data_IF_374342310614
#
_entry.id   IF_374342310614
#
_cell.length_a   1.000
_cell.length_b   1.000
_cell.length_c   1.000
_cell.angle_alpha   90.00
_cell.angle_beta   90.00
_cell.angle_gamma   90.00
#
_symmetry.space_group_name_H-M   'P 1'
#
loop_
_entity.id
_entity.type
_entity.pdbx_description
1 polymer ?
#
# COMPACT_ATOMS: atom_id res chain seq x y z
N UNK A 1 13.15 -22.20 -3.84
CA UNK A 1 14.01 -22.30 -4.43
C UNK A 1 13.64 -21.99 -6.16
N UNK A 2 12.45 -22.26 -6.90
CA UNK A 2 12.39 -22.36 -8.03
C UNK A 2 11.45 -20.43 -8.60
N UNK A 3 11.93 -20.08 -7.92
CA UNK A 3 11.41 -18.65 -8.70
C UNK A 3 12.57 -17.78 -8.25
N UNK A 4 13.98 -17.87 -7.80
CA UNK A 4 14.99 -16.91 -7.41
C UNK A 4 15.27 -16.83 -9.08
N UNK A 5 15.95 -15.20 -8.77
CA UNK A 5 16.51 -15.03 -10.04
C UNK A 5 15.56 -14.73 -11.18
N UNK A 6 13.93 -14.98 -11.87
CA UNK A 6 12.87 -14.58 -12.56
C UNK A 6 13.08 -12.90 -12.16
N UNK A 7 13.26 -12.37 -11.48
CA UNK A 7 13.17 -10.94 -11.11
C UNK A 7 14.65 -10.09 -10.69
N UNK A 8 14.51 -9.14 -11.22
CA UNK A 8 16.06 -8.18 -11.31
C UNK A 8 15.52 -7.19 -9.98
N UNK A 9 13.94 -6.97 -9.55
CA UNK A 9 14.01 -6.24 -8.52
C UNK A 9 12.23 -6.31 -7.91
N UNK A 10 11.88 -5.86 -7.00
CA UNK A 10 10.51 -5.43 -6.30
C UNK A 10 10.33 -3.93 -6.47
N UNK A 11 9.26 -3.58 -6.76
CA UNK A 11 8.89 -2.26 -7.00
C UNK A 11 7.43 -2.64 -5.83
N UNK A 12 7.24 -1.66 -4.79
CA UNK A 12 6.21 -1.99 -3.84
C UNK A 12 5.46 -0.61 -3.70
N UNK A 13 3.92 -0.73 -3.85
CA UNK A 13 3.18 0.62 -3.93
C UNK A 13 1.99 0.17 -2.94
N UNK A 14 1.16 1.05 -2.11
CA UNK A 14 0.26 0.67 -1.42
C UNK A 14 0.24 1.03 0.11
N UNK A 15 -0.42 0.76 0.87
CA UNK A 15 -0.71 1.46 2.46
C UNK A 15 -0.10 0.84 3.48
N UNK A 16 -0.75 1.16 4.49
CA UNK A 16 0.12 0.31 5.83
C UNK A 16 0.52 -1.56 5.57
N UNK A 17 -0.49 -1.99 5.02
CA UNK A 17 -0.21 -3.69 4.78
C UNK A 17 0.97 -3.79 4.16
N UNK A 18 1.71 -2.87 3.47
CA UNK A 18 3.07 -3.08 2.50
C UNK A 18 4.19 -1.77 2.92
N UNK A 19 3.95 -0.82 3.71
CA UNK A 19 4.73 -0.04 3.75
C UNK A 19 5.63 -0.25 4.95
N UNK A 20 7.13 0.05 3.90
CA UNK A 20 8.11 -0.45 4.92
C UNK A 20 8.44 0.65 5.45
N UNK A 21 8.07 1.62 6.46
CA UNK A 21 8.14 2.62 6.83
C UNK A 21 8.99 3.74 6.26
N UNK A 22 7.82 4.57 5.09
CA UNK A 22 7.87 5.77 4.30
C UNK A 22 8.12 6.83 5.52
N UNK A 23 7.29 6.80 6.67
CA UNK A 23 7.22 7.74 7.24
C UNK A 23 8.27 7.90 8.98
N UNK A 24 9.31 7.22 9.04
CA UNK A 24 10.40 7.16 9.76
C UNK A 24 11.51 7.74 8.98
N UNK A 25 11.77 8.19 8.11
CA UNK A 25 13.24 8.08 7.63
C UNK A 25 13.57 9.48 7.20
N UNK A 26 12.71 10.68 7.93
CA UNK A 26 13.37 11.85 8.57
C UNK A 26 13.15 11.85 10.06
N UNK A 27 13.03 11.26 10.83
CA UNK A 27 12.79 10.91 12.10
C UNK A 27 11.36 9.95 12.20
N UNK A 28 11.36 9.85 14.16
CA UNK A 28 10.17 9.41 14.16
C UNK A 28 9.13 10.34 14.75
N UNK A 29 7.68 10.07 14.02
CA UNK A 29 7.11 11.44 14.72
C UNK A 29 6.01 10.56 15.74
N UNK A 30 5.77 11.87 16.82
CA UNK A 30 5.00 11.36 17.85
C UNK A 30 4.06 10.59 17.56
N UNK A 31 2.70 11.13 16.66
CA UNK A 31 1.91 10.62 16.27
C UNK A 31 1.80 8.69 15.52
N UNK A 32 2.77 8.70 15.18
CA UNK A 32 2.96 7.25 14.76
C UNK A 32 3.08 5.97 15.66
N UNK A 33 2.21 5.34 15.82
CA UNK A 33 2.04 4.41 16.85
C UNK A 33 3.14 3.03 16.44
N UNK A 34 3.34 3.43 15.03
CA UNK A 34 3.74 1.67 14.18
C UNK A 34 5.62 2.25 14.40
N UNK A 35 6.11 3.27 14.66
CA UNK A 35 7.25 3.58 15.47
C UNK A 35 7.49 3.24 17.14
N UNK A 36 6.97 2.17 17.66
CA UNK A 36 6.88 2.13 19.05
C UNK A 36 6.45 0.76 19.54
N UNK A 37 6.68 -0.29 20.66
CA UNK A 37 6.16 -1.16 20.63
C UNK A 37 5.06 -1.33 20.44
N UNK A 38 4.63 -2.78 20.63
CA UNK A 38 5.49 -4.04 20.18
C UNK A 38 5.36 -4.07 18.23
N UNK A 39 5.26 -3.21 17.33
CA UNK A 39 6.06 -2.91 16.41
C UNK A 39 7.38 -3.79 16.25
N UNK A 40 8.30 -4.07 15.44
CA UNK A 40 9.26 -4.76 15.29
C UNK A 40 9.48 -5.66 16.14
N UNK A 41 8.75 -6.09 17.30
CA UNK A 41 9.04 -7.13 18.21
C UNK A 41 9.62 -8.76 18.13
N UNK A 42 9.05 -8.89 16.62
CA UNK A 42 9.38 -10.07 16.14
C UNK A 42 10.39 -10.38 14.95
N UNK A 43 9.87 -9.13 13.96
CA UNK A 43 11.53 -8.87 13.52
C UNK A 43 11.63 -7.45 13.10
N UNK A 44 12.06 -6.37 12.96
CA UNK A 44 13.75 -6.46 12.99
C UNK A 44 13.98 -6.91 14.75
N UNK A 45 13.23 -6.60 15.60
CA UNK A 45 13.88 -7.01 17.01
C UNK A 45 13.72 -5.28 17.25
N UNK A 46 13.44 -4.35 16.45
CA UNK A 46 13.10 -2.74 16.77
C UNK A 46 12.08 -2.39 15.70
N UNK A 47 11.35 -1.01 16.37
CA UNK A 47 10.34 -0.60 15.34
C UNK A 47 10.46 -0.32 14.32
N UNK A 48 9.99 -0.47 12.94
CA UNK A 48 10.54 0.28 11.64
C UNK A 48 9.43 1.47 11.35
N UNK A 49 8.51 1.60 11.81
CA UNK A 49 7.64 1.72 11.05
C UNK A 49 6.43 1.38 10.25
N UNK A 50 6.59 -0.36 10.05
CA UNK A 50 5.84 -0.90 9.59
C UNK A 50 5.06 -1.44 10.64
N UNK A 51 3.46 -1.54 9.95
CA UNK A 51 2.18 -2.19 10.79
C UNK A 51 2.32 -3.48 11.09
N UNK A 52 3.42 -3.88 11.34
CA UNK A 52 3.46 -5.12 12.00
C UNK A 52 4.48 -5.01 13.12
N UNK A 53 4.17 -6.27 13.95
CA UNK A 53 4.97 -6.78 15.01
C UNK A 53 6.74 -7.55 14.25
N UNK A 54 6.77 -7.42 12.89
CA UNK A 54 7.44 -8.21 11.67
C UNK A 54 7.50 -7.72 10.46
N UNK A 55 7.86 -8.73 9.60
CA UNK A 55 7.98 -8.73 8.19
C UNK A 55 6.37 -8.42 7.64
N UNK A 56 6.20 -7.94 6.34
CA UNK A 56 4.89 -7.82 5.56
C UNK A 56 4.98 -8.45 4.64
N UNK A 57 3.50 -8.68 4.13
CA UNK A 57 3.93 -10.07 2.90
C UNK A 57 4.80 -9.83 1.29
N UNK A 58 5.05 -8.47 1.29
CA UNK A 58 5.75 -7.89 0.34
C UNK A 58 7.37 -7.98 1.19
N UNK A 59 7.98 -8.66 1.84
CA UNK A 59 9.26 -8.39 2.55
C UNK A 59 9.39 -10.10 1.84
N UNK A 60 8.53 -11.31 2.48
CA UNK A 60 7.98 -12.61 2.29
C UNK A 60 8.12 -13.15 0.41
N UNK A 61 7.61 -12.09 0.18
CA UNK A 61 7.79 -12.05 -1.53
C UNK A 61 8.99 -11.88 -1.96
N UNK A 62 9.41 -10.85 -1.59
CA UNK A 62 11.01 -10.62 -1.74
C UNK A 62 11.86 -11.58 -1.42
N UNK A 63 11.92 -12.56 -0.46
CA UNK A 63 12.92 -13.45 0.04
C UNK A 63 12.63 -14.66 -0.62
N UNK A 64 11.05 -14.71 -1.20
CA UNK A 64 11.24 -16.23 -1.67
C UNK A 64 11.86 -16.16 -3.10
N UNK A 65 11.76 -14.62 -4.24
CA UNK A 65 12.50 -14.47 -5.10
C UNK A 65 14.03 -14.18 -4.97
N UNK A 66 14.28 -14.89 -3.52
CA UNK A 66 15.82 -14.40 -3.48
C UNK A 66 16.64 -12.73 -3.80
N UNK A 67 15.44 -12.36 -3.48
CA UNK A 67 16.01 -10.38 -3.52
C UNK A 67 15.79 -9.61 -2.25
N UNK A 68 16.37 -8.59 -1.84
CA UNK A 68 16.23 -8.13 -0.33
C UNK A 68 15.13 -7.55 -0.32
N UNK A 69 14.96 -7.09 1.08
CA UNK A 69 13.65 -6.81 1.54
C UNK A 69 13.88 -5.19 0.76
N UNK A 70 12.60 -4.72 -0.16
CA UNK A 70 12.51 -3.53 -0.28
C UNK A 70 12.64 -2.49 -0.08
N UNK A 71 13.44 -1.42 0.56
CA UNK A 71 13.89 -0.35 1.60
C UNK A 71 12.83 0.55 1.44
N UNK A 72 12.47 1.59 2.35
CA UNK A 72 11.63 2.49 2.04
C UNK A 72 12.39 3.79 1.29
N UNK A 73 11.36 3.95 -0.23
CA UNK A 73 11.51 4.84 -1.10
C UNK A 73 12.42 5.92 -1.17
N UNK A 74 12.01 6.74 0.47
CA UNK A 74 12.36 8.35 0.64
C UNK A 74 13.74 7.56 1.97
N UNK A 75 14.10 6.18 1.97
CA UNK A 75 15.66 6.71 2.82
C UNK A 75 16.61 6.95 1.91
N UNK A 76 17.67 7.70 2.68
CA UNK A 76 18.42 8.59 2.01
C UNK A 76 19.97 7.72 1.87
N UNK A 77 19.90 6.34 2.99
CA UNK A 77 21.09 5.63 2.92
C UNK A 77 20.41 4.45 2.46
N UNK A 78 19.84 4.01 1.33
CA UNK A 78 19.54 2.72 0.82
C UNK A 78 20.10 2.60 -0.56
N UNK A 79 20.38 1.72 -1.35
CA UNK A 79 20.68 1.26 -2.42
C UNK A 79 18.77 0.51 -3.01
N UNK A 80 18.62 1.09 -3.82
CA UNK A 80 17.06 1.12 -4.90
C UNK A 80 17.46 0.12 -6.49
N UNK A 81 18.28 -0.70 -6.74
CA UNK A 81 18.94 -1.50 -7.56
C UNK A 81 18.02 -2.74 -7.33
N UNK A 82 17.46 -3.74 -6.73
CA UNK A 82 16.71 -4.52 -6.18
C UNK A 82 15.23 -4.25 -6.05
N UNK A 83 14.85 -2.66 -5.87
CA UNK A 83 13.45 -2.61 -5.17
C UNK A 83 13.47 -1.05 -4.84
N UNK A 84 12.39 -1.01 -4.64
CA UNK A 84 11.92 0.19 -3.78
C UNK A 84 10.81 0.16 -3.15
N UNK A 85 10.05 0.34 -2.09
CA UNK A 85 8.75 0.11 -0.98
C UNK A 85 8.15 1.83 -0.90
N UNK A 86 7.89 2.02 -1.98
CA UNK A 86 6.80 3.33 -2.22
C UNK A 86 5.56 3.78 -1.48
N UNK A 87 4.94 2.46 -0.57
CA UNK A 87 4.04 2.18 -0.06
C UNK A 87 3.94 2.69 1.15
N UNK A 88 2.89 4.11 1.43
CA UNK A 88 2.87 4.87 3.04
C UNK A 88 1.48 4.45 3.79
N UNK A 89 1.46 4.14 4.97
CA UNK A 89 0.55 4.20 6.10
C UNK A 89 -0.34 5.20 5.71
N UNK A 90 -1.66 4.65 5.54
CA UNK A 90 -2.92 5.36 5.34
C UNK A 90 -3.23 5.79 3.66
N UNK A 91 -2.42 5.20 2.57
CA UNK A 91 -2.40 6.07 1.24
C UNK A 91 -3.86 5.81 0.70
N UNK A 92 -4.38 5.85 -0.06
CA UNK A 92 -5.52 6.10 -0.49
C UNK A 92 -5.08 5.80 -2.34
N UNK A 93 -6.25 5.59 -3.22
CA UNK A 93 -6.49 5.27 -4.47
C UNK A 93 -6.56 6.40 -4.61
N UNK A 94 -7.35 7.12 -4.23
CA UNK A 94 -7.73 8.24 -4.41
C UNK A 94 -7.08 9.60 -3.87
N UNK A 95 -6.62 10.27 -4.88
CA UNK A 95 -6.15 12.04 -4.06
C UNK A 95 -6.82 12.29 -2.94
N UNK A 96 -6.12 13.33 -2.38
CA UNK A 96 -6.49 13.90 -0.82
C UNK A 96 -7.65 14.99 -1.21
N UNK A 97 -7.23 15.53 -2.08
CA UNK A 97 -8.02 16.75 -2.43
C UNK A 97 -9.56 16.10 -3.33
N UNK A 98 -9.88 14.88 -3.40
CA UNK A 98 -10.69 14.66 -3.57
C UNK A 98 -12.13 13.83 -2.53
N UNK A 99 -11.10 13.89 -1.54
CA UNK A 99 -11.82 13.72 0.16
C UNK A 99 -11.66 15.01 0.57
N UNK A 100 -10.98 15.93 0.75
CA UNK A 100 -11.09 17.13 1.20
C UNK A 100 -12.64 17.81 0.46
N UNK A 101 -12.61 17.86 -0.81
CA UNK A 101 -13.92 18.51 -1.34
C UNK A 101 -15.27 18.07 -0.84
N UNK A 102 -15.33 16.91 -0.25
CA UNK A 102 -16.38 16.05 0.21
C UNK A 102 -16.65 15.70 1.62
N UNK A 103 -15.76 17.02 2.40
CA UNK A 103 -15.54 17.41 3.91
C UNK A 103 -15.11 15.59 4.20
N UNK A 104 -14.57 15.22 3.87
CA UNK A 104 -13.85 13.98 4.52
C UNK A 104 -12.19 13.99 4.52
N UNK A 105 -11.94 15.38 4.14
CA UNK A 105 -10.64 15.86 4.40
C UNK A 105 -9.90 15.33 6.04
N UNK A 106 -10.58 15.38 7.27
CA UNK A 106 -9.78 14.75 8.62
C UNK A 106 -9.79 13.44 9.14
N UNK A 107 -10.44 12.71 7.52
CA UNK A 107 -10.45 11.04 8.34
C UNK A 107 -9.05 10.43 7.40
N UNK A 108 -8.51 10.97 6.08
CA UNK A 108 -7.59 11.20 5.62
C UNK A 108 -6.25 11.43 6.10
N UNK A 109 -5.08 10.41 6.74
CA UNK A 109 -3.96 10.20 7.12
C UNK A 109 -3.07 11.20 6.27
N UNK A 110 -2.60 11.00 5.33
CA UNK A 110 -1.84 11.21 4.48
C UNK A 110 -1.95 11.87 3.26
N UNK A 111 -1.15 12.14 2.36
CA UNK A 111 -0.81 12.50 0.86
C UNK A 111 -0.70 11.51 -0.36
N UNK A 112 -0.22 10.85 0.23
CA UNK A 112 0.24 9.50 -0.93
C UNK A 112 -0.36 8.72 -1.15
N UNK A 113 -1.49 9.16 -1.76
CA UNK A 113 -2.03 8.54 -2.77
C UNK A 113 -1.47 7.37 -4.04
N UNK A 114 -2.36 6.55 -4.48
CA UNK A 114 -1.33 5.83 -5.67
C UNK A 114 -0.60 6.43 -6.46
N UNK A 115 -1.30 7.61 -7.26
CA UNK A 115 -0.72 9.31 -7.83
C UNK A 115 0.84 9.17 -7.43
N UNK A 116 0.62 9.90 -6.33
CA UNK A 116 1.49 10.68 -5.34
C UNK A 116 2.64 9.42 -5.11
N UNK A 117 2.68 8.00 -4.99
CA UNK A 117 3.52 7.04 -5.15
C UNK A 117 4.26 6.75 -6.56
N UNK A 118 3.53 6.65 -7.91
CA UNK A 118 3.67 6.49 -8.68
C UNK A 118 4.58 7.67 -9.19
N UNK A 119 4.74 8.96 -9.13
CA UNK A 119 5.51 9.95 -8.97
C UNK A 119 6.30 9.67 -7.99
N UNK A 120 7.11 9.17 -7.32
CA UNK A 120 8.14 8.93 -6.26
C UNK A 120 8.76 8.01 -7.25
N UNK A 121 8.24 7.12 -7.94
CA UNK A 121 8.54 5.78 -8.68
C UNK A 121 9.64 6.98 -10.04
N UNK A 122 8.83 7.70 -10.42
CA UNK A 122 9.33 8.67 -11.76
C UNK A 122 10.66 9.75 -11.46
N UNK A 123 10.27 9.77 -9.96
CA UNK A 123 11.25 10.77 -9.31
C UNK A 123 12.41 10.28 -9.03
N UNK A 124 12.49 9.05 -9.16
CA UNK A 124 13.42 7.69 -8.40
C UNK A 124 13.76 7.01 -9.92
N UNK A 125 13.24 6.87 -10.92
CA UNK A 125 13.81 6.46 -11.84
C UNK A 125 14.90 6.91 -12.70
N UNK A 126 15.80 7.91 -13.22
CA UNK A 126 16.82 8.52 -13.32
C UNK A 126 18.06 7.73 -12.88
N UNK A 127 18.09 7.32 -11.34
CA UNK A 127 19.15 6.74 -10.77
C UNK A 127 19.12 5.47 -10.77
N UNK A 128 17.76 4.56 -11.03
CA UNK A 128 17.67 2.95 -11.19
C UNK A 128 18.15 2.92 -13.06
N UNK A 129 17.69 3.63 -13.85
CA UNK A 129 18.32 3.12 -15.26
C UNK A 129 18.06 4.78 -15.71
N UNK A 130 18.93 5.43 -16.19
CA UNK A 130 19.91 6.34 -16.89
C UNK A 130 19.79 6.00 -18.17
N UNK A 131 18.98 6.87 -19.34
CA UNK A 131 19.00 6.60 -20.73
C UNK A 131 18.50 8.21 -21.15
N UNK A 132 19.28 8.90 -22.27
CA UNK A 132 18.49 10.43 -22.82
C UNK A 132 17.04 9.76 -23.73
N UNK A 133 16.62 8.67 -23.65
CA UNK A 133 15.56 8.22 -24.48
C UNK A 133 14.69 7.52 -24.21
N UNK A 134 14.74 7.03 -22.68
CA UNK A 134 14.02 6.10 -21.93
C UNK A 134 13.77 4.91 -22.00
N UNK A 135 14.39 4.23 -23.26
CA UNK A 135 14.02 2.74 -23.72
C UNK A 135 14.93 2.05 -22.64
N UNK A 136 15.93 2.30 -22.38
CA UNK A 136 16.87 1.49 -21.05
C UNK A 136 15.66 1.41 -19.61
N UNK A 137 14.82 2.63 -19.50
CA UNK A 137 14.45 2.04 -18.12
C UNK A 137 12.89 1.23 -18.44
N UNK A 138 12.71 0.73 -19.53
CA UNK A 138 11.39 0.42 -19.78
C UNK A 138 11.66 -1.25 -20.34
N UNK A 139 12.86 -1.54 -20.41
CA UNK A 139 13.87 -2.81 -20.66
C UNK A 139 13.76 -3.16 -18.77
N UNK A 140 14.29 -2.25 -18.46
CA UNK A 140 14.40 -2.60 -17.07
C UNK A 140 13.23 -3.19 -15.49
N UNK A 141 12.67 -2.02 -16.32
CA UNK A 141 11.26 -2.26 -15.53
C UNK A 141 10.66 -3.56 -15.65
N UNK A 142 10.65 -4.17 -17.34
CA UNK A 142 10.38 -5.34 -17.66
C UNK A 142 10.38 -7.06 -17.33
N UNK A 143 11.69 -6.50 -16.29
CA UNK A 143 12.20 -7.35 -15.61
C UNK A 143 11.81 -7.52 -14.12
N UNK A 144 11.28 -6.62 -13.53
CA UNK A 144 10.94 -5.94 -12.41
C UNK A 144 9.67 -6.70 -11.88
N UNK A 145 9.20 -6.74 -10.74
CA UNK A 145 7.98 -7.61 -10.59
C UNK A 145 7.35 -5.77 -9.48
N UNK A 146 6.34 -5.57 -9.88
CA UNK A 146 5.79 -4.42 -9.75
C UNK A 146 3.95 -5.28 -8.58
N UNK A 147 4.58 -4.90 -7.12
CA UNK A 147 3.38 -5.20 -6.27
C UNK A 147 2.49 -4.51 -5.83
N UNK A 148 1.46 -3.83 -6.65
CA UNK A 148 0.42 -2.65 -6.52
C UNK A 148 -0.01 -3.01 -4.88
N UNK A 149 0.20 -2.75 -4.28
CA UNK A 149 -0.49 -3.43 -2.72
C UNK A 149 -1.93 -2.99 -2.72
N UNK A 150 -2.41 -3.11 -1.60
CA UNK A 150 -4.00 -3.18 -1.41
C UNK A 150 -4.38 -1.63 -1.53
N UNK A 151 -5.36 -1.04 -2.52
CA UNK A 151 -5.81 0.23 -2.43
C UNK A 151 -7.14 -0.37 -2.31
N UNK A 152 -7.44 1.03 -1.38
CA UNK A 152 -9.56 1.15 -1.57
C UNK A 152 -9.87 1.10 -0.20
N UNK A 153 -9.03 0.30 1.05
CA UNK A 153 -9.79 0.03 2.27
C UNK A 153 -9.53 1.24 2.59
N UNK A 154 -8.51 2.35 2.84
CA UNK A 154 -8.47 3.74 3.49
C UNK A 154 -9.82 4.73 2.77
N UNK A 155 -9.67 4.36 1.69
CA UNK A 155 -10.92 5.15 0.06
C UNK A 155 -12.50 5.29 0.80
N UNK A 156 -12.57 3.63 1.51
CA UNK A 156 -13.68 3.00 2.05
C UNK A 156 -13.80 3.69 3.35
N UNK A 157 -12.68 3.44 4.02
CA UNK A 157 -12.66 3.87 5.58
C UNK A 157 -12.94 5.50 5.61
N UNK A 158 -12.35 6.33 4.44
CA UNK A 158 -12.58 7.87 4.89
C UNK A 158 -14.48 8.26 5.59
N UNK A 159 -15.08 7.90 4.46
CA UNK A 159 -16.72 8.18 5.01
C UNK A 159 -17.18 7.41 5.92
N UNK A 160 -16.91 5.98 6.29
CA UNK A 160 -17.21 5.44 7.38
C UNK A 160 -17.14 5.56 8.62
N UNK A 161 -15.40 6.42 9.14
CA UNK A 161 -14.85 6.59 9.64
C UNK A 161 -15.33 7.97 10.23
N UNK A 162 -15.78 8.86 9.03
CA UNK A 162 -16.39 10.35 9.45
C UNK A 162 -18.46 9.84 9.94
N UNK A 163 -18.15 8.45 9.92
CA UNK A 163 -19.63 8.24 10.35
C UNK A 163 -20.77 8.15 9.32
N UNK A 164 -20.60 8.11 8.04
CA UNK A 164 -21.79 8.18 7.19
C UNK A 164 -22.09 6.82 6.60
N UNK A 165 -23.45 6.88 6.61
CA UNK A 165 -23.75 4.97 6.07
C UNK A 165 -22.59 4.47 5.17
N UNK A 166 -23.11 3.14 5.23
CA UNK A 166 -22.44 2.11 4.01
C UNK A 166 -22.29 2.65 2.47
N UNK A 167 -23.50 3.02 2.22
CA UNK A 167 -24.09 3.06 0.99
C UNK A 167 -23.50 4.89 0.47
N UNK A 168 -22.89 5.44 1.20
CA UNK A 168 -21.66 6.60 0.86
C UNK A 168 -20.57 6.05 0.53
N UNK A 169 -19.85 5.05 1.32
CA UNK A 169 -18.73 4.63 0.83
C UNK A 169 -18.69 3.48 -0.27
N UNK A 170 -19.78 3.00 -0.54
CA UNK A 170 -20.07 2.45 -2.26
C UNK A 170 -20.06 3.34 -3.11
N UNK A 171 -20.60 4.49 -3.36
CA UNK A 171 -20.93 5.46 -3.80
C UNK A 171 -19.49 5.75 -4.46
N UNK A 172 -18.21 5.41 -3.50
CA UNK A 172 -16.78 5.58 -3.82
C UNK A 172 -15.76 4.09 -5.19
N UNK A 173 -16.73 3.15 -5.03
CA UNK A 173 -16.27 2.09 -5.61
C UNK A 173 -16.29 2.32 -6.72
N UNK A 174 -16.88 2.86 -7.49
CA UNK A 174 -16.34 3.28 -9.51
C UNK A 174 -14.77 4.09 -9.29
N UNK A 175 -15.14 4.94 -8.52
CA UNK A 175 -13.90 5.82 -8.86
C UNK A 175 -12.40 5.38 -7.76
N UNK A 176 -12.76 4.55 -6.87
CA UNK A 176 -11.55 3.80 -6.68
C UNK A 176 -11.45 2.46 -7.64
N UNK A 177 -11.68 1.60 -7.96
CA UNK A 177 -11.30 0.88 -9.25
C UNK A 177 -10.57 1.80 -10.12
N UNK A 178 -11.39 3.02 -10.93
CA UNK A 178 -11.34 3.93 -11.65
C UNK A 178 -9.23 4.44 -11.55
N UNK A 179 -9.25 4.53 -10.42
CA UNK A 179 -7.98 5.55 -9.81
C UNK A 179 -6.86 4.43 -9.66
N UNK A 180 -7.19 2.82 -9.46
CA UNK A 180 -6.24 1.76 -9.32
C UNK A 180 -6.10 1.58 -10.95
N UNK A 181 -7.33 1.28 -11.50
CA UNK A 181 -6.91 1.07 -13.27
C UNK A 181 -5.61 1.91 -13.94
N UNK A 182 -6.58 3.57 -13.83
CA UNK A 182 -5.08 4.43 -14.11
C UNK A 182 -3.98 4.26 -13.41
N UNK A 183 -3.83 3.66 -12.18
CA UNK A 183 -2.76 3.66 -11.61
C UNK A 183 -1.59 2.51 -12.42
N UNK A 184 -2.31 1.76 -12.88
CA UNK A 184 -2.06 -0.09 -13.53
C UNK A 184 -1.49 0.66 -14.54
N UNK A 185 -2.52 0.98 -15.36
CA UNK A 185 -2.02 1.67 -16.73
C UNK A 185 -0.71 2.48 -17.11
N UNK A 186 -0.69 4.07 -15.85
CA UNK A 186 0.68 4.16 -16.02
C UNK A 186 1.84 2.96 -15.47
N UNK A 187 2.10 2.63 -14.57
CA UNK A 187 3.07 1.65 -14.28
C UNK A 187 3.17 0.70 -15.26
N UNK A 188 2.23 -0.12 -16.39
CA UNK A 188 2.70 -0.46 -18.07
C UNK A 188 3.21 0.51 -18.53
N UNK A 189 2.65 1.65 -18.48
CA UNK A 189 3.60 3.37 -19.58
C UNK A 189 5.10 2.98 -19.25
N UNK A 190 5.17 3.13 -17.93
CA UNK A 190 6.63 3.19 -17.25
C UNK A 190 7.43 2.06 -17.59
N UNK A 191 7.00 0.94 -18.00
CA UNK A 191 7.72 -0.22 -18.19
C UNK A 191 6.96 -1.51 -17.88
N UNK A 192 6.37 -1.68 -16.34
CA UNK A 192 6.15 -2.72 -15.87
C UNK A 192 5.70 -3.75 -16.72
N UNK A 193 5.79 -5.13 -16.43
CA UNK A 193 4.95 -6.31 -17.18
C UNK A 193 4.34 -7.41 -16.69
N UNK A 194 5.00 -7.34 -15.31
CA UNK A 194 4.43 -8.27 -14.36
C UNK A 194 4.10 -7.59 -13.13
N UNK A 195 2.81 -7.78 -13.15
CA UNK A 195 2.12 -6.92 -11.75
C UNK A 195 1.53 -7.70 -10.25
N UNK A 196 1.22 -7.48 -9.88
CA UNK A 196 0.66 -8.09 -8.80
C UNK A 196 -0.68 -6.72 -7.85
N UNK A 197 -1.72 -7.17 -8.54
CA UNK A 197 -3.04 -6.25 -7.66
C UNK A 197 -3.72 -7.08 -7.20
N UNK A 198 -3.70 -6.64 -5.48
CA UNK A 198 -4.71 -7.93 -4.87
C UNK A 198 -5.86 -6.50 -5.06
N UNK A 199 -7.06 -7.30 -4.32
CA UNK A 199 -8.53 -7.10 -4.01
C UNK A 199 -8.16 -6.09 -2.51
N UNK A 200 -9.36 -5.39 -2.04
CA UNK A 200 -9.64 -5.11 -0.72
C UNK A 200 -10.25 -6.49 0.11
N UNK A 201 -9.43 -6.37 1.18
CA UNK A 201 -9.22 -7.60 2.13
C UNK A 201 -10.88 -7.32 3.15
N UNK A 202 -11.54 -8.14 3.47
CA UNK A 202 -12.64 -8.29 3.88
C UNK A 202 -13.07 -7.94 4.98
N UNK A 203 -13.25 -5.92 5.17
CA UNK A 203 -13.45 -5.21 6.02
C UNK A 203 -13.98 -5.68 7.79
N UNK A 204 -15.19 -6.20 7.10
CA UNK A 204 -15.76 -6.89 7.84
C UNK A 204 -15.12 -7.71 8.83
N UNK A 205 -14.18 -8.26 8.77
CA UNK A 205 -13.04 -8.89 9.82
C UNK A 205 -12.42 -7.97 10.36
N UNK A 206 -11.65 -6.88 10.41
CA UNK A 206 -11.01 -6.08 10.82
C UNK A 206 -11.70 -5.59 12.28
N UNK A 207 -10.74 -5.99 13.38
CA UNK A 207 -11.29 -6.02 14.59
C UNK A 207 -12.07 -4.47 14.90
N UNK A 208 -11.30 -3.62 14.24
CA UNK A 208 -11.86 -2.03 14.07
C UNK A 208 -13.46 -2.15 13.90
N UNK A 209 -13.88 -2.19 12.90
CA UNK A 209 -15.16 -2.87 12.47
C UNK A 209 -15.92 -3.14 13.38
N UNK A 210 -15.34 -4.64 13.73
CA UNK A 210 -15.97 -5.20 14.30
C UNK A 210 -16.31 -4.47 16.51
N UNK A 211 -15.54 -3.75 16.13
CA UNK A 211 -15.86 -2.82 17.56
C UNK A 211 -16.43 -1.63 17.25
N UNK A 212 -17.04 -0.61 16.41
CA UNK A 212 -17.34 0.06 16.32
C UNK A 212 -19.46 -0.20 15.41
N UNK A 213 -19.20 -1.34 15.06
CA UNK A 213 -20.72 -2.18 14.79
C UNK A 213 -20.78 -3.07 15.39
N UNK A 214 -21.70 -3.22 15.94
CA UNK A 214 -22.38 -3.62 16.61
C UNK A 214 -23.91 -4.64 15.60
N UNK A 215 -23.84 -5.60 15.14
CA UNK A 215 -24.92 -6.14 14.07
C UNK A 215 -25.57 -7.67 15.35
N UNK A 216 -26.05 -8.01 14.95
CA UNK A 216 -27.29 -9.39 15.81
C UNK A 216 -26.43 -10.30 14.82
N UNK A 217 -26.44 -11.77 15.59
CA UNK A 217 -25.68 -12.84 15.14
C UNK A 217 -25.67 -13.33 13.70
N UNK A 218 -27.14 -12.87 13.04
CA UNK A 218 -27.52 -13.27 11.55
C UNK A 218 -26.82 -12.54 10.50
N UNK A 219 -26.09 -11.18 11.08
CA UNK A 219 -25.25 -10.05 10.59
C UNK A 219 -24.10 -11.19 10.04
N UNK A 220 -23.28 -11.37 11.05
CA UNK A 220 -22.16 -12.10 11.22
C UNK A 220 -21.92 -13.82 10.22
N UNK A 221 -21.13 -13.57 9.52
CA UNK A 221 -20.66 -14.74 8.65
C UNK A 221 -20.56 -16.23 9.58
N UNK A 222 -21.53 -16.89 8.98
CA UNK A 222 -21.28 -18.65 10.16
C UNK A 222 -20.40 -18.89 10.39
N UNK A 223 -18.77 -18.69 9.53
CA UNK A 223 -17.41 -19.62 9.54
C UNK A 223 -16.24 -18.38 9.97
N UNK A 224 -17.10 -17.59 9.79
CA UNK A 224 -15.62 -15.99 9.70
C UNK A 224 -16.15 -15.89 11.03
N UNK A 225 -17.17 -14.81 11.61
CA UNK A 225 -17.82 -14.43 12.60
C UNK A 225 -17.40 -12.61 12.25
N UNK A 226 -17.39 -12.64 10.70
CA UNK A 226 -17.09 -10.68 10.29
C UNK A 226 -18.70 -10.78 9.61
N UNK A 227 -18.55 -8.93 9.83
CA UNK A 227 -19.77 -8.38 9.74
C UNK A 227 -19.89 -8.37 8.03
N UNK A 228 -21.20 -9.15 7.60
CA UNK A 228 -21.17 -9.82 6.72
C UNK A 228 -21.74 -8.09 5.52
N UNK A 229 -22.30 -7.28 6.35
CA UNK A 229 -22.73 -6.00 5.38
C UNK A 229 -21.32 -5.29 4.98
N UNK A 230 -20.12 -5.64 5.20
CA UNK A 230 -18.65 -5.15 4.83
C UNK A 230 -17.98 -5.73 4.50
N UNK A 231 -18.20 -7.04 3.62
CA UNK A 231 -17.60 -7.96 2.97
C UNK A 231 -18.20 -8.50 1.42
N UNK A 232 -18.95 -7.24 1.55
CA UNK A 232 -19.80 -7.65 -0.11
C UNK A 232 -19.30 -6.54 -1.61
#
# INVERSE_FOLDING_TARGET
>A
AAAQGRYRAVFSFGDSLVDAGNLVTEGIPDYLATARPPYGQTYFGYPTGRCSDGRLVVDFIAQELGLPLPPPSKAKNASFAQGANFAITGATALDTDFFRKRGLGSTVWNSGSLRTQIQWLRDLKPSLCSSAQGTRCKEFFAECLFVVGEFGGNDYNAPLFAGKDLREAYKLTPHVIRAISDGVEQLIAEGAKDLIVPGVMPSGCFPVYLTMYVDPKEGHGSRTSCLKRFNT
#
